data_IF_156323903802
#
_entry.id   IF_156323903802
#
_cell.length_a   1.000
_cell.length_b   1.000
_cell.length_c   1.000
_cell.angle_alpha   90.00
_cell.angle_beta   90.00
_cell.angle_gamma   90.00
#
_symmetry.space_group_name_H-M   'P 1'
#
loop_
_entity.id
_entity.type
_entity.pdbx_description
1 polymer ?
#
# COMPACT_ATOMS: atom_id res chain seq x y z
N UNK A 1 -34.84 -23.48 41.18
CA UNK A 1 -35.45 -22.91 39.87
C UNK A 1 -34.44 -22.11 39.15
N UNK A 2 -33.94 -22.64 38.22
CA UNK A 2 -32.98 -22.40 37.24
C UNK A 2 -32.19 -21.23 36.73
N UNK A 3 -31.07 -21.17 36.49
CA UNK A 3 -30.33 -20.58 36.10
C UNK A 3 -30.31 -20.67 33.91
N UNK A 4 -31.22 -19.43 34.05
CA UNK A 4 -31.14 -19.15 32.49
C UNK A 4 -29.59 -18.91 31.41
N UNK A 5 -29.18 -19.87 30.52
CA UNK A 5 -28.16 -19.85 29.87
C UNK A 5 -28.45 -19.23 28.57
N UNK A 6 -28.35 -18.04 28.20
CA UNK A 6 -28.85 -17.73 26.71
C UNK A 6 -27.96 -16.04 26.93
N UNK A 7 -27.35 -15.67 26.78
CA UNK A 7 -26.60 -14.29 26.77
C UNK A 7 -25.42 -14.99 25.85
N UNK A 8 -25.56 -15.95 25.03
CA UNK A 8 -24.93 -15.64 23.35
C UNK A 8 -24.35 -13.82 23.06
N UNK A 9 -23.12 -13.75 22.53
CA UNK A 9 -22.97 -11.87 22.45
C UNK A 9 -23.80 -11.94 21.22
N UNK A 10 -24.23 -11.17 21.15
CA UNK A 10 -24.75 -10.45 19.74
C UNK A 10 -23.64 -9.21 19.58
N UNK A 11 -23.26 -9.67 18.38
CA UNK A 11 -22.80 -8.26 18.00
C UNK A 11 -23.43 -6.70 17.95
N UNK A 12 -23.24 -5.72 18.70
CA UNK A 12 -24.21 -5.01 18.42
C UNK A 12 -24.28 -4.02 17.16
N UNK A 13 -25.30 -4.18 16.52
CA UNK A 13 -26.14 -3.40 15.26
C UNK A 13 -24.96 -2.62 14.93
N UNK A 14 -24.56 -2.37 13.59
CA UNK A 14 -23.40 -1.43 13.10
C UNK A 14 -24.79 -0.25 13.33
N UNK A 15 -23.89 0.57 13.99
CA UNK A 15 -24.86 2.25 14.24
C UNK A 15 -25.79 2.43 12.50
N UNK A 16 -27.11 2.69 13.13
CA UNK A 16 -28.27 2.76 11.75
C UNK A 16 -27.34 4.70 10.97
N UNK A 17 -27.68 4.68 10.06
CA UNK A 17 -27.06 5.95 9.36
C UNK A 17 -27.68 7.38 9.38
N UNK A 18 -28.79 7.14 10.62
CA UNK A 18 -29.58 8.11 11.08
C UNK A 18 -28.37 8.34 12.53
N UNK A 19 -27.71 8.31 13.17
CA UNK A 19 -26.86 8.73 13.91
C UNK A 19 -25.83 9.66 14.09
N UNK A 20 -25.36 10.14 13.09
CA UNK A 20 -24.53 11.19 12.27
C UNK A 20 -24.54 12.38 12.41
N UNK A 21 -24.67 13.19 13.73
CA UNK A 21 -24.79 14.01 13.13
C UNK A 21 -23.38 15.05 13.09
N UNK A 22 -23.73 16.17 12.14
CA UNK A 22 -23.01 16.73 10.94
C UNK A 22 -21.82 17.45 11.69
N UNK A 23 -20.86 16.43 10.90
CA UNK A 23 -19.55 16.87 11.62
C UNK A 23 -18.52 17.59 10.50
N UNK A 24 -17.77 18.89 10.72
CA UNK A 24 -17.44 19.95 10.00
C UNK A 24 -16.10 19.39 9.87
N UNK A 25 -15.41 18.53 9.98
CA UNK A 25 -13.50 18.48 9.85
C UNK A 25 -13.28 20.05 9.17
N UNK A 26 -12.09 20.68 10.00
CA UNK A 26 -11.83 21.86 9.71
C UNK A 26 -10.09 22.23 9.29
N UNK A 27 -9.40 20.98 9.80
CA UNK A 27 -8.18 21.03 9.49
C UNK A 27 -7.28 19.92 8.51
N UNK A 28 -6.14 20.24 7.47
CA UNK A 28 -5.68 19.35 7.12
C UNK A 28 -6.36 18.98 5.48
N UNK A 29 -7.41 18.97 5.19
CA UNK A 29 -8.21 18.69 3.79
C UNK A 29 -7.29 19.87 3.08
N UNK A 30 -6.60 19.23 1.79
CA UNK A 30 -5.49 20.03 0.66
C UNK A 30 -5.75 19.41 -0.57
N UNK A 31 -6.61 18.57 -0.58
CA UNK A 31 -6.87 17.59 -1.93
C UNK A 31 -8.49 16.94 -2.01
N UNK A 32 -8.57 16.59 -3.33
CA UNK A 32 -9.65 15.65 -3.29
C UNK A 32 -9.86 14.43 -2.12
N UNK A 33 -8.36 13.90 -2.35
CA UNK A 33 -8.42 12.49 -1.62
C UNK A 33 -8.63 12.76 0.03
N UNK A 34 -7.72 13.75 0.30
CA UNK A 34 -7.82 13.67 1.35
C UNK A 34 -9.48 13.95 1.94
N UNK A 35 -10.08 14.80 1.59
CA UNK A 35 -11.70 15.41 1.62
C UNK A 35 -12.25 13.79 1.44
N UNK A 36 -12.05 13.06 0.27
CA UNK A 36 -12.72 12.03 0.20
C UNK A 36 -12.45 10.82 1.96
N UNK A 37 -11.67 10.74 2.37
CA UNK A 37 -11.08 10.03 3.72
C UNK A 37 -11.75 11.00 4.98
N UNK A 38 -12.12 12.12 5.36
CA UNK A 38 -12.91 12.92 5.72
C UNK A 38 -14.83 11.87 5.40
N UNK A 39 -15.12 12.35 4.10
CA UNK A 39 -16.48 11.99 3.40
C UNK A 39 -16.18 10.17 4.56
N UNK A 40 -15.50 9.40 4.33
CA UNK A 40 -15.25 8.08 4.30
C UNK A 40 -15.00 7.96 6.02
N UNK A 41 -14.44 8.99 6.82
CA UNK A 41 -15.10 8.66 8.46
C UNK A 41 -16.15 9.75 8.42
N UNK A 42 -17.02 9.97 7.98
CA UNK A 42 -18.63 10.42 8.56
C UNK A 42 -18.70 12.00 8.33
N UNK A 43 -18.08 12.78 7.70
CA UNK A 43 -18.31 14.29 7.26
C UNK A 43 -19.42 14.10 6.34
N UNK A 44 -19.94 15.37 6.00
CA UNK A 44 -20.86 15.26 5.07
C UNK A 44 -20.55 16.79 3.93
N UNK A 45 -19.30 17.04 4.42
CA UNK A 45 -18.67 18.47 4.41
C UNK A 45 -17.63 18.72 4.51
N UNK A 46 -17.04 19.82 3.89
CA UNK A 46 -16.01 19.98 4.07
C UNK A 46 -15.00 21.23 4.05
N UNK A 47 -14.55 21.60 5.78
CA UNK A 47 -14.34 23.46 5.23
C UNK A 47 -12.69 23.21 4.84
N UNK A 48 -12.20 24.06 4.01
CA UNK A 48 -10.79 24.31 3.59
C UNK A 48 -10.11 25.64 4.24
N UNK A 49 -8.84 25.89 5.12
CA UNK A 49 -8.23 27.07 5.13
C UNK A 49 -7.01 27.13 5.05
N UNK A 50 -6.26 26.44 5.70
CA UNK A 50 -4.90 26.35 5.55
C UNK A 50 -4.16 26.08 3.95
N UNK A 51 -4.73 25.02 3.15
CA UNK A 51 -4.26 25.02 1.82
C UNK A 51 -4.60 26.37 0.65
N UNK A 52 -5.89 26.58 1.07
CA UNK A 52 -6.14 28.25 0.20
C UNK A 52 -4.88 29.45 0.85
N UNK A 53 -4.52 29.11 1.99
CA UNK A 53 -3.68 30.48 2.37
C UNK A 53 -1.91 29.79 1.99
N UNK A 54 -1.73 28.46 1.65
CA UNK A 54 -0.93 27.88 1.11
C UNK A 54 -0.91 27.96 -0.45
N UNK A 55 -1.76 28.65 -1.21
CA UNK A 55 -2.51 28.15 -3.07
C UNK A 55 -3.46 29.40 -3.01
N UNK A 56 -4.15 29.46 -3.60
CA UNK A 56 -5.40 30.60 -3.95
C UNK A 56 -6.45 30.15 -4.04
N UNK A 57 -7.85 30.42 -4.20
CA UNK A 57 -8.86 30.22 -4.46
C UNK A 57 -8.97 29.09 -5.78
N UNK A 58 -8.15 28.83 -6.76
CA UNK A 58 -8.10 27.88 -7.47
C UNK A 58 -8.21 26.49 -7.21
N UNK A 59 -7.50 26.28 -6.08
CA UNK A 59 -7.53 24.99 -5.58
C UNK A 59 -8.69 24.21 -5.27
N UNK A 60 -10.32 24.89 -5.59
CA UNK A 60 -11.39 24.46 -5.28
C UNK A 60 -11.90 23.56 -7.17
N UNK A 61 -10.98 24.02 -8.47
CA UNK A 61 -11.51 23.51 -9.80
C UNK A 61 -10.60 22.09 -9.48
N UNK A 62 -9.31 21.56 -8.96
CA UNK A 62 -8.70 20.68 -8.54
C UNK A 62 -9.81 19.21 -7.97
N UNK A 63 -10.10 20.11 -6.34
CA UNK A 63 -11.18 19.62 -5.16
C UNK A 63 -12.37 19.08 -6.02
N UNK A 64 -12.83 19.88 -6.85
CA UNK A 64 -14.26 18.87 -7.95
C UNK A 64 -13.79 18.30 -8.83
N UNK A 65 -13.03 18.37 -9.57
CA UNK A 65 -12.29 17.53 -10.77
C UNK A 65 -12.02 15.92 -9.98
N UNK A 66 -10.70 16.05 -9.28
CA UNK A 66 -10.36 14.55 -8.18
C UNK A 66 -11.17 14.03 -7.81
N UNK A 67 -12.58 14.60 -7.10
CA UNK A 67 -13.88 13.93 -6.36
C UNK A 67 -14.39 13.05 -7.41
N UNK A 68 -14.46 13.84 -8.50
CA UNK A 68 -15.48 13.37 -9.67
C UNK A 68 -14.43 12.42 -10.18
N UNK A 69 -13.34 12.42 -10.43
CA UNK A 69 -12.66 11.47 -11.01
C UNK A 69 -12.60 10.00 -9.87
N UNK A 70 -12.48 10.29 -8.82
CA UNK A 70 -12.43 9.09 -7.47
C UNK A 70 -13.76 8.78 -7.64
N UNK A 71 -14.83 9.34 -7.56
CA UNK A 71 -16.29 8.86 -7.68
C UNK A 71 -16.56 7.63 -8.91
N UNK A 72 -15.73 8.14 -9.82
CA UNK A 72 -16.02 7.84 -11.04
C UNK A 72 -14.94 6.34 -11.49
N UNK A 73 -13.78 5.87 -10.83
CA UNK A 73 -13.18 5.17 -10.77
C UNK A 73 -13.21 3.88 -9.96
N UNK A 74 -14.30 4.71 -8.96
CA UNK A 74 -15.08 3.06 -8.03
C UNK A 74 -16.14 2.19 -9.35
N UNK A 75 -16.71 2.98 -9.74
CA UNK A 75 -17.87 2.38 -11.08
C UNK A 75 -16.99 1.75 -12.40
N UNK A 76 -15.95 1.88 -12.49
CA UNK A 76 -15.16 1.12 -13.00
C UNK A 76 -14.39 -0.45 -12.22
N UNK A 77 -13.91 -1.18 -13.37
CA UNK A 77 -13.28 -2.62 -12.55
C UNK A 77 -12.16 -2.62 -12.96
N UNK A 78 -11.08 -1.71 -12.21
CA UNK A 78 -10.15 -1.34 -11.97
C UNK A 78 -9.42 -1.96 -11.27
N UNK A 79 -8.81 -3.48 -11.63
CA UNK A 79 -7.73 -3.98 -10.54
C UNK A 79 -6.63 -2.87 -9.65
N UNK A 80 -6.77 -3.08 -8.46
CA UNK A 80 -5.51 -2.84 -7.99
C UNK A 80 -4.87 -1.33 -7.94
N UNK A 81 -5.81 -0.32 -8.20
CA UNK A 81 -5.58 0.45 -8.71
C UNK A 81 -6.27 0.85 -6.78
N UNK A 82 -5.75 2.02 -6.27
CA UNK A 82 -5.87 3.00 -4.82
C UNK A 82 -5.89 4.41 -5.52
N UNK A 83 -7.57 4.46 -5.87
CA UNK A 83 -8.17 6.08 -6.28
C UNK A 83 -7.50 6.25 -7.62
N UNK A 84 -6.67 7.19 -7.72
CA UNK A 84 -6.36 7.56 -8.65
C UNK A 84 -5.01 7.08 -9.42
N UNK A 85 -4.17 6.15 -8.79
CA UNK A 85 -2.81 5.85 -8.55
C UNK A 85 -2.71 4.21 -9.03
N UNK A 86 -2.40 4.10 -10.80
CA UNK A 86 -2.40 2.77 -10.84
C UNK A 86 -1.33 1.54 -9.66
N UNK A 87 -1.76 0.56 -10.21
CA UNK A 87 -1.02 -0.52 -9.18
C UNK A 87 0.75 0.14 -9.51
N UNK A 88 1.91 0.20 -8.82
CA UNK A 88 3.26 0.32 -8.66
C UNK A 88 3.66 -0.83 -9.60
N UNK A 89 4.16 -0.98 -10.44
CA UNK A 89 5.13 -1.57 -11.70
C UNK A 89 6.58 -1.53 -11.04
N UNK A 90 7.07 -2.69 -11.32
CA UNK A 90 8.15 -2.52 -10.96
C UNK A 90 9.17 -1.99 -11.51
N UNK A 91 9.87 -0.72 -11.25
CA UNK A 91 10.56 0.00 -11.64
C UNK A 91 11.57 0.94 -11.21
N UNK A 92 13.04 1.20 -11.87
CA UNK A 92 13.71 2.13 -11.65
C UNK A 92 13.79 3.19 -11.92
N UNK A 93 14.09 4.17 -11.74
CA UNK A 93 13.91 5.80 -11.83
C UNK A 93 12.36 5.90 -12.54
N UNK A 94 11.37 5.39 -12.25
CA UNK A 94 10.07 5.69 -12.80
C UNK A 94 10.18 4.61 -14.34
N UNK A 95 10.87 3.79 -14.85
CA UNK A 95 11.02 3.28 -15.62
C UNK A 95 10.46 1.73 -15.47
N UNK A 96 9.82 1.16 -16.09
CA UNK A 96 9.36 -0.71 -16.06
C UNK A 96 11.05 -1.26 -16.40
N UNK A 97 11.08 -1.92 -15.10
CA UNK A 97 12.48 -2.54 -15.04
C UNK A 97 12.19 -4.79 -16.05
N UNK A 98 12.90 -4.34 -17.13
CA UNK A 98 12.87 -5.48 -18.17
C UNK A 98 12.55 -6.68 -17.33
N UNK A 99 11.79 -7.54 -18.08
CA UNK A 99 11.63 -9.08 -17.01
C UNK A 99 12.11 -9.52 -18.20
N UNK A 100 13.41 -10.25 -18.02
CA UNK A 100 14.01 -11.17 -18.82
C UNK A 100 14.56 -12.21 -17.31
N UNK A 101 14.74 -13.99 -18.50
CA UNK A 101 14.45 -15.06 -17.03
C UNK A 101 16.05 -14.93 -16.76
N UNK A 102 16.86 -14.45 -17.87
CA UNK A 102 17.95 -14.73 -17.14
C UNK A 102 18.19 -13.28 -16.02
N UNK A 103 17.64 -12.08 -15.75
CA UNK A 103 17.56 -11.59 -14.30
C UNK A 103 16.48 -12.15 -13.77
N UNK A 104 15.77 -12.24 -13.67
CA UNK A 104 14.70 -12.86 -12.44
C UNK A 104 15.73 -13.16 -11.48
N UNK A 105 16.07 -13.10 -10.18
CA UNK A 105 16.25 -13.77 -9.40
C UNK A 105 17.75 -13.98 -9.41
N UNK A 106 18.34 -13.21 -10.41
CA UNK A 106 20.16 -12.66 -10.07
C UNK A 106 19.91 -11.47 -9.25
N UNK A 107 20.41 -11.34 -8.13
CA UNK A 107 20.17 -10.41 -7.08
C UNK A 107 21.15 -9.16 -7.86
N UNK A 108 21.16 -8.20 -8.84
CA UNK A 108 21.87 -7.71 -9.48
C UNK A 108 21.94 -6.09 -9.23
N UNK A 109 22.16 -5.20 -8.58
CA UNK A 109 21.74 -4.32 -8.24
C UNK A 109 22.62 -3.48 -8.95
N UNK A 110 21.73 -1.49 -9.15
CA UNK A 110 22.00 -0.93 -10.20
C UNK A 110 23.58 0.31 -10.64
N UNK A 111 24.36 -0.96 -9.82
CA UNK A 111 25.72 0.03 -9.39
C UNK A 111 26.91 -0.40 -9.92
N UNK A 112 28.30 -0.25 -10.19
CA UNK A 112 29.53 -0.91 -10.06
C UNK A 112 29.59 -2.33 -11.16
N UNK A 113 29.91 -3.31 -10.92
CA UNK A 113 30.24 -4.22 -11.79
C UNK A 113 28.39 -5.12 -12.31
N UNK A 114 27.95 -4.77 -11.48
CA UNK A 114 26.60 -5.39 -11.32
C UNK A 114 25.87 -4.59 -12.53
N UNK A 115 25.77 -3.74 -12.50
CA UNK A 115 25.30 -2.58 -13.40
C UNK A 115 25.57 -3.03 -14.94
N UNK A 116 27.25 -3.04 -14.89
CA UNK A 116 27.82 -3.71 -16.44
C UNK A 116 27.21 -4.81 -16.95
N UNK A 117 26.85 -5.88 -15.95
CA UNK A 117 25.93 -7.03 -16.25
C UNK A 117 25.06 -7.24 -16.83
N UNK A 118 23.89 -6.20 -15.91
CA UNK A 118 22.77 -5.99 -16.49
C UNK A 118 22.58 -5.41 -17.76
N UNK A 119 23.66 -4.28 -18.19
CA UNK A 119 23.26 -3.62 -19.10
C UNK A 119 23.77 -4.99 -20.25
N UNK A 120 25.22 -5.24 -20.14
CA UNK A 120 25.19 -6.89 -21.29
C UNK A 120 23.87 -7.67 -21.37
N UNK A 121 23.36 -7.89 -20.69
CA UNK A 121 22.07 -8.91 -20.60
C UNK A 121 21.00 -8.09 -21.40
N UNK A 122 21.05 -7.26 -21.27
CA UNK A 122 19.46 -6.41 -21.77
C UNK A 122 20.52 -5.85 -23.21
N UNK A 123 21.40 -5.58 -23.09
CA UNK A 123 21.95 -5.24 -25.53
C UNK A 123 21.69 -6.56 -25.64
N UNK A 124 22.44 -7.65 -25.25
CA UNK A 124 22.24 -8.67 -26.14
C UNK A 124 20.63 -9.11 -26.19
N UNK A 125 20.19 -8.90 -25.16
CA UNK A 125 18.57 -9.14 -25.22
C UNK A 125 18.35 -8.47 -26.34
N UNK A 126 18.34 -6.95 -26.36
CA UNK A 126 17.89 -5.98 -27.44
C UNK A 126 18.47 -6.54 -28.80
N UNK A 127 19.80 -7.07 -28.92
CA UNK A 127 19.97 -7.57 -29.98
C UNK A 127 19.27 -9.19 -31.03
N UNK A 128 18.94 -9.44 -29.61
CA UNK A 128 18.03 -10.69 -30.11
C UNK A 128 16.59 -10.55 -30.50
N UNK A 129 15.71 -9.35 -30.11
CA UNK A 129 15.02 -8.84 -30.59
C UNK A 129 14.62 -7.87 -32.35
N UNK A 130 16.03 -7.69 -32.18
CA UNK A 130 16.22 -6.91 -33.38
C UNK A 130 16.77 -8.09 -34.57
N UNK A 131 17.05 -9.11 -34.43
CA UNK A 131 17.39 -10.06 -35.15
C UNK A 131 16.32 -10.70 -35.69
N UNK A 132 14.88 -11.22 -34.60
CA UNK A 132 14.02 -11.71 -34.85
C UNK A 132 12.81 -11.29 -36.04
N UNK A 133 12.78 -9.45 -35.93
CA UNK A 133 11.94 -8.84 -36.56
C UNK A 133 11.10 -8.52 -35.27
N UNK A 134 9.78 -7.53 -35.57
CA UNK A 134 8.75 -7.33 -35.15
C UNK A 134 7.45 -8.35 -35.12
N UNK A 135 7.46 -9.25 -34.66
CA UNK A 135 6.29 -10.13 -34.09
C UNK A 135 5.31 -9.40 -34.03
N UNK A 136 5.51 -8.11 -33.69
CA UNK A 136 3.96 -7.49 -33.18
C UNK A 136 3.12 -6.55 -33.84
N UNK A 137 2.22 -7.38 -34.37
CA UNK A 137 0.86 -6.75 -34.98
C UNK A 137 0.34 -5.57 -33.88
N UNK A 138 0.84 -4.16 -34.20
CA UNK A 138 0.72 -3.33 -33.50
C UNK A 138 -0.97 -3.09 -33.53
N UNK A 139 -1.94 -3.54 -33.14
CA UNK A 139 -3.26 -3.54 -32.55
C UNK A 139 -3.40 -1.90 -32.14
N UNK A 140 -3.40 -1.25 -32.56
CA UNK A 140 -3.98 0.24 -31.91
C UNK A 140 -5.55 -0.01 -32.06
N UNK A 141 -6.12 -0.75 -30.90
CA UNK A 141 -7.55 -0.96 -30.46
C UNK A 141 -7.84 0.09 -29.13
N UNK A 142 -7.71 1.52 -28.89
CA UNK A 142 -8.19 2.26 -28.22
C UNK A 142 -9.12 1.32 -27.17
N UNK A 143 -9.26 0.51 -26.73
CA UNK A 143 -10.22 0.04 -26.01
C UNK A 143 -10.85 1.12 -24.35
N UNK A 144 -12.54 1.35 -24.57
CA UNK A 144 -12.41 2.62 -23.42
C UNK A 144 -13.03 1.59 -22.50
N UNK A 145 -12.89 1.73 -21.24
CA UNK A 145 -13.65 1.43 -20.14
C UNK A 145 -15.11 1.95 -19.75
N UNK A 146 -15.80 0.59 -20.39
CA UNK A 146 -16.93 1.08 -19.74
C UNK A 146 -17.64 0.85 -18.12
N UNK A 147 -18.41 1.99 -17.79
CA UNK A 147 -18.68 2.24 -16.35
C UNK A 147 -19.52 0.79 -16.05
N UNK A 148 -19.42 -0.19 -15.25
CA UNK A 148 -20.33 -1.65 -15.16
C UNK A 148 -21.21 -1.20 -13.90
N UNK A 149 -21.32 -0.48 -12.98
CA UNK A 149 -21.72 -0.18 -11.45
C UNK A 149 -22.25 1.71 -12.36
N UNK A 150 -23.49 1.62 -11.22
CA UNK A 150 -23.45 3.45 -10.81
C UNK A 150 -22.55 3.66 -10.44
N UNK A 151 -22.23 5.14 -10.87
CA UNK A 151 -21.15 6.05 -10.13
C UNK A 151 -21.78 6.69 -8.75
N UNK A 152 -21.29 6.31 -7.54
CA UNK A 152 -21.61 6.48 -6.29
C UNK A 152 -21.75 8.02 -6.24
N UNK A 153 -22.72 8.13 -5.58
CA UNK A 153 -22.89 9.82 -4.98
C UNK A 153 -22.02 10.04 -3.33
N UNK A 154 -21.82 11.20 -3.28
CA UNK A 154 -21.59 11.87 -2.03
C UNK A 154 -22.19 10.97 -0.84
N UNK A 155 -23.36 10.86 -0.86
CA UNK A 155 -24.28 10.19 0.23
C UNK A 155 -24.02 8.62 0.52
N UNK A 156 -23.61 7.76 -0.41
CA UNK A 156 -23.21 6.78 -0.63
C UNK A 156 -21.95 6.50 -0.12
N UNK A 157 -20.91 7.46 0.16
CA UNK A 157 -19.48 7.65 0.55
C UNK A 157 -19.30 7.71 1.78
N UNK A 158 -20.47 8.29 2.37
CA UNK A 158 -20.31 8.76 3.80
C UNK A 158 -20.47 7.80 4.73
N UNK A 159 -19.21 7.65 5.81
CA UNK A 159 -18.85 7.07 6.62
C UNK A 159 -18.71 5.22 6.55
N UNK A 160 -17.90 5.09 5.12
CA UNK A 160 -17.80 3.90 5.01
C UNK A 160 -16.29 3.46 5.46
N UNK A 161 -15.58 4.08 6.25
CA UNK A 161 -13.92 3.48 6.73
C UNK A 161 -14.80 2.79 8.60
N UNK A 162 -16.12 3.89 8.59
CA UNK A 162 -16.36 3.52 9.95
C UNK A 162 -16.58 2.12 10.44
N UNK A 163 -16.96 1.41 9.25
CA UNK A 163 -16.89 -0.38 9.63
C UNK A 163 -15.35 -0.89 9.97
N UNK A 164 -14.28 -0.04 9.61
CA UNK A 164 -12.50 -1.08 9.89
C UNK A 164 -12.16 -0.06 11.55
N UNK A 165 -13.14 0.31 12.36
CA UNK A 165 -12.64 1.78 13.11
C UNK A 165 -13.04 0.67 14.41
N UNK A 166 -12.58 0.34 15.66
CA UNK A 166 -13.20 -0.56 16.76
C UNK A 166 -12.06 -0.46 17.41
N UNK A 167 -12.35 -1.19 18.98
CA UNK A 167 -11.47 -1.25 19.92
C UNK A 167 -10.28 -2.17 19.70
N UNK A 168 -8.94 -2.41 20.47
CA UNK A 168 -7.76 -3.07 19.78
C UNK A 168 -8.20 -4.78 20.02
N UNK A 169 -9.11 -5.06 21.16
CA UNK A 169 -9.71 -6.49 21.28
C UNK A 169 -10.32 -6.92 19.73
N UNK A 170 -10.65 -6.21 18.92
CA UNK A 170 -11.50 -6.12 17.83
C UNK A 170 -10.71 -6.75 16.68
N UNK A 171 -8.56 -6.21 17.19
CA UNK A 171 -7.95 -6.67 16.22
C UNK A 171 -7.85 -8.36 16.39
N UNK A 172 -7.43 -8.97 15.01
CA UNK A 172 -6.49 -10.14 14.93
C UNK A 172 -5.42 -10.17 15.44
N UNK A 173 -4.94 -10.41 16.61
CA UNK A 173 -3.58 -10.94 16.81
C UNK A 173 -3.10 -12.45 16.02
N UNK A 174 -3.21 -13.29 15.81
CA UNK A 174 -3.43 -14.47 15.18
C UNK A 174 -2.74 -13.83 13.39
N UNK A 175 -3.72 -12.95 12.85
CA UNK A 175 -3.36 -12.81 11.35
C UNK A 175 -1.79 -11.79 11.24
N UNK A 176 -1.03 -12.31 11.85
CA UNK A 176 0.30 -11.56 11.56
C UNK A 176 0.52 -11.50 10.28
N UNK A 177 1.72 -10.39 9.88
CA UNK A 177 2.10 -9.62 8.74
C UNK A 177 4.08 -9.73 8.87
N UNK A 178 4.62 -10.42 7.77
CA UNK A 178 5.93 -10.48 7.48
C UNK A 178 6.26 -8.84 6.44
N UNK A 179 6.91 -8.45 6.44
CA UNK A 179 7.58 -7.19 5.37
C UNK A 179 8.85 -8.29 3.97
N UNK A 180 8.25 -8.29 3.24
CA UNK A 180 9.06 -8.75 1.64
C UNK A 180 9.75 -7.32 0.97
N UNK A 181 10.28 -7.47 0.69
CA UNK A 181 11.30 -6.42 -0.54
C UNK A 181 11.64 -6.99 -2.00
N UNK A 182 11.42 -5.87 -2.49
CA UNK A 182 11.53 -5.97 -4.23
C UNK A 182 12.64 -5.75 -3.86
N UNK A 183 13.77 -6.69 -4.49
CA UNK A 183 14.74 -7.04 -4.62
C UNK A 183 15.58 -5.64 -6.12
N UNK A 184 14.45 -5.61 -7.41
CA UNK A 184 14.68 -4.86 -8.28
C UNK A 184 14.23 -3.91 -8.18
N UNK A 185 13.12 -3.21 -6.98
CA UNK A 185 13.03 -1.55 -6.76
C UNK A 185 14.25 -1.10 -5.97
N UNK A 186 14.52 -1.95 -5.52
CA UNK A 186 15.27 -1.37 -4.04
C UNK A 186 16.73 -0.73 -4.61
N UNK A 187 17.05 0.19 -4.07
CA UNK A 187 18.30 1.35 -4.51
C UNK A 187 19.25 1.18 -3.36
N UNK A 188 19.16 0.54 -2.69
CA UNK A 188 20.49 -0.05 -1.95
C UNK A 188 20.54 1.12 -0.65
N UNK A 189 19.75 1.50 0.09
CA UNK A 189 19.95 2.78 0.71
C UNK A 189 20.04 2.67 2.52
N UNK A 190 19.79 1.25 2.68
CA UNK A 190 19.86 0.62 4.42
C UNK A 190 19.12 1.42 5.22
N UNK A 191 18.01 2.12 4.66
CA UNK A 191 17.55 2.80 5.83
C UNK A 191 16.21 1.74 6.12
N UNK A 192 15.67 0.77 5.89
CA UNK A 192 14.91 -0.50 5.96
C UNK A 192 16.07 -1.12 7.26
N UNK A 193 17.31 -1.29 7.04
CA UNK A 193 18.19 -2.20 7.87
C UNK A 193 18.51 -1.44 8.94
N UNK A 194 18.35 -0.18 8.66
CA UNK A 194 19.21 0.90 10.12
C UNK A 194 17.99 0.81 10.94
N UNK A 195 16.62 0.91 10.77
CA UNK A 195 15.22 1.20 11.17
C UNK A 195 15.06 -0.18 11.91
N UNK A 196 15.26 -1.17 11.37
CA UNK A 196 14.87 -2.53 12.11
C UNK A 196 16.05 -2.74 12.86
N UNK A 197 17.19 -2.25 12.84
CA UNK A 197 18.24 -2.25 13.73
C UNK A 197 18.24 -1.82 15.00
N UNK A 198 18.20 -0.18 15.08
CA UNK A 198 17.67 0.60 16.26
C UNK A 198 16.60 1.03 17.03
N UNK A 199 15.78 0.91 16.07
CA UNK A 199 13.88 1.27 16.46
C UNK A 199 13.16 -0.61 15.88
N UNK A 200 13.46 -1.34 16.08
CA UNK A 200 13.72 -2.99 15.67
C UNK A 200 13.57 -4.40 16.23
N UNK A 201 13.58 -5.20 15.58
CA UNK A 201 13.96 -6.48 16.23
C UNK A 201 15.11 -6.71 15.52
N UNK A 202 15.89 -6.35 14.72
CA UNK A 202 17.21 -6.84 14.11
C UNK A 202 17.19 -7.90 13.22
N UNK A 203 15.78 -7.83 12.42
CA UNK A 203 15.62 -8.86 11.55
C UNK A 203 15.51 -8.55 9.71
N UNK A 204 16.48 -7.66 9.51
CA UNK A 204 16.86 -7.29 8.26
C UNK A 204 18.40 -7.97 8.19
N UNK A 205 19.16 -8.89 7.14
CA UNK A 205 20.38 -8.22 6.70
C UNK A 205 20.67 -7.53 5.64
N UNK A 206 21.72 -6.29 5.72
CA UNK A 206 22.20 -5.70 4.86
C UNK A 206 23.70 -6.57 3.72
N UNK A 207 23.53 -6.85 2.58
CA UNK A 207 24.70 -7.41 2.35
C UNK A 207 26.09 -6.33 2.17
N UNK A 208 27.64 -6.68 2.03
CA UNK A 208 28.34 -5.71 2.14
C UNK A 208 28.84 -5.50 0.97
N UNK A 209 28.01 -6.30 -0.32
CA UNK A 209 28.39 -5.86 -1.35
C UNK A 209 27.81 -5.32 -2.32
N UNK A 210 26.87 -6.47 -2.45
CA UNK A 210 25.64 -6.12 -3.19
C UNK A 210 24.74 -4.78 -2.46
N UNK A 211 24.73 -4.41 -1.19
CA UNK A 211 23.83 -3.66 -0.76
C UNK A 211 22.20 -3.53 -1.01
N UNK A 212 22.22 -4.93 -0.70
CA UNK A 212 20.63 -5.73 -0.84
C UNK A 212 20.43 -5.78 0.54
N UNK A 213 18.97 -5.68 1.11
CA UNK A 213 18.32 -6.18 2.44
C UNK A 213 17.89 -7.02 2.41
N UNK A 214 17.77 -7.85 3.25
CA UNK A 214 17.28 -9.62 2.74
C UNK A 214 16.63 -9.59 4.50
N UNK A 215 15.08 -9.93 4.35
CA UNK A 215 14.25 -10.09 5.70
C UNK A 215 14.15 -11.54 6.17
N UNK A 216 14.79 -11.51 7.65
CA UNK A 216 15.23 -12.70 7.98
C UNK A 216 13.14 -13.59 8.50
N UNK A 217 13.33 -14.68 9.18
CA UNK A 217 12.50 -15.28 9.34
C UNK A 217 12.24 -14.71 10.99
N UNK A 218 13.12 -13.90 11.86
CA UNK A 218 12.85 -12.70 13.15
C UNK A 218 11.71 -11.68 12.69
N UNK A 219 11.41 -11.74 11.96
CA UNK A 219 10.48 -10.20 11.85
C UNK A 219 8.98 -10.50 12.34
N UNK A 220 8.74 -9.37 13.06
CA UNK A 220 7.49 -9.15 13.78
C UNK A 220 6.90 -8.64 13.01
N UNK A 221 7.13 -7.83 11.51
CA UNK A 221 5.77 -7.41 11.00
C UNK A 221 5.23 -5.55 11.47
N UNK A 222 6.19 -5.71 12.30
CA UNK A 222 6.15 -4.20 13.11
C UNK A 222 5.76 -3.00 11.64
N UNK A 223 5.71 -3.07 10.74
CA UNK A 223 5.59 -1.93 9.20
C UNK A 223 6.99 -0.78 9.39
N UNK A 224 7.71 -0.73 10.61
CA UNK A 224 8.56 0.01 10.27
C UNK A 224 9.33 0.87 9.09
N UNK A 225 9.78 -0.62 8.76
CA UNK A 225 10.67 -1.11 7.46
C UNK A 225 10.28 0.00 6.46
N UNK A 226 8.55 -0.55 5.85
CA UNK A 226 7.98 -0.48 4.92
C UNK A 226 7.54 1.73 5.22
N UNK A 227 7.15 1.80 5.76
CA UNK A 227 7.55 3.57 6.76
C UNK A 227 8.31 4.22 5.77
N UNK A 228 9.92 4.10 6.11
CA UNK A 228 10.79 4.66 5.78
C UNK A 228 11.54 4.51 4.43
N UNK A 229 11.23 3.58 3.90
CA UNK A 229 11.63 3.23 2.54
C UNK A 229 11.01 4.47 1.38
N UNK A 230 12.29 4.88 0.69
CA UNK A 230 11.98 5.85 -0.14
C UNK A 230 11.13 6.05 -1.10
N UNK A 231 11.44 3.93 -1.58
CA UNK A 231 10.72 3.72 -2.86
C UNK A 231 9.02 3.04 -2.10
N UNK A 232 7.79 4.20 -3.14
CA UNK A 232 6.88 3.67 -2.72
C UNK A 232 6.32 2.03 -3.76
N UNK A 233 6.12 1.26 -2.61
CA UNK A 233 5.55 -0.13 -2.74
C UNK A 233 7.00 -0.83 -3.33
N UNK A 234 7.99 -0.83 -2.78
CA UNK A 234 9.42 -1.37 -2.23
C UNK A 234 9.21 -2.61 -1.79
N UNK A 235 8.45 -1.96 -0.25
CA UNK A 235 8.43 -2.98 0.84
C UNK A 235 7.12 -3.36 0.63
N UNK A 236 6.82 -4.29 1.00
CA UNK A 236 5.11 -5.00 1.09
C UNK A 236 4.88 -5.86 1.93
N UNK A 237 3.33 -5.73 2.77
CA UNK A 237 3.49 -7.07 4.19
C UNK A 237 2.59 -8.15 3.51
N UNK A 238 3.15 -8.95 3.53
CA UNK A 238 2.61 -10.53 3.14
C UNK A 238 1.82 -11.17 4.72
N UNK A 239 0.91 -12.13 4.15
CA UNK A 239 0.69 -12.90 5.78
C UNK A 239 1.57 -13.97 6.10
N UNK A 240 2.12 -14.34 7.43
CA UNK A 240 3.01 -15.16 7.68
C UNK A 240 2.46 -16.06 7.71
N UNK A 241 3.33 -17.26 6.92
CA UNK A 241 2.89 -18.52 6.96
C UNK A 241 2.74 -19.21 8.15
N UNK A 242 3.77 -19.37 9.00
CA UNK A 242 4.37 -19.94 10.05
C UNK A 242 3.48 -18.82 11.39
N UNK A 243 2.85 -19.70 12.30
CA UNK A 243 2.47 -19.17 13.84
C UNK A 243 3.55 -18.35 14.34
N UNK A 244 2.71 -16.80 14.95
CA UNK A 244 3.91 -15.92 15.17
C UNK A 244 3.98 -16.65 16.58
N UNK A 245 5.11 -16.27 17.40
CA UNK A 245 5.96 -16.54 19.04
C UNK A 245 5.93 -15.43 19.39
N UNK A 246 5.76 -14.65 20.24
CA UNK A 246 5.86 -13.38 20.74
C UNK A 246 7.51 -13.54 21.53
N UNK A 247 8.33 -12.93 21.28
CA UNK A 247 9.64 -13.05 21.73
C UNK A 247 9.85 -12.52 23.39
N UNK A 248 9.97 -13.15 24.21
CA UNK A 248 9.16 -12.40 25.57
C UNK A 248 10.74 -12.36 26.56
N UNK A 249 11.79 -12.74 25.73
CA UNK A 249 13.38 -12.14 26.62
C UNK A 249 13.74 -13.34 27.29
N UNK A 250 12.68 -13.39 28.33
CA UNK A 250 12.67 -14.37 29.39
C UNK A 250 12.29 -15.45 29.44
N UNK A 251 11.86 -16.86 29.81
CA UNK A 251 11.23 -17.65 29.89
C UNK A 251 10.11 -17.44 30.74
N UNK A 252 9.19 -17.79 30.41
CA UNK A 252 7.86 -17.59 31.10
C UNK A 252 7.48 -18.22 32.22
N UNK A 253 7.82 -18.04 33.28
CA UNK A 253 7.44 -18.92 34.28
C UNK A 253 6.08 -19.07 34.56
N UNK A 254 5.70 -20.19 34.86
CA UNK A 254 4.15 -20.16 35.48
C UNK A 254 4.16 -18.96 36.75
N UNK A 255 3.27 -18.20 36.16
CA UNK A 255 2.91 -17.59 37.40
C UNK A 255 1.95 -18.43 38.45
N UNK A 256 2.85 -18.14 39.75
CA UNK A 256 1.88 -19.03 40.85
C UNK A 256 -0.08 -18.38 40.94
#
# INVERSE_FOLDING_TARGET
>A
MPSDPSLSGRCPPSPEPSLVSPSWPREGIDSAESGLQFLHAGASVLQVCSAVQNQDFTVIEDYCVGLKALLYLKSLELRDWDGQSPPTERHQKGKPVPRLEELVGQSLPSFGPYLQQRTDVIADYKKKIRNTGPEVIETDIRQVNLSKKPVPAVKDVIARALRHIGTYQDLSNMEQVQAVIDEEMCINCGKCYMTCNDSGYQAITFDPETHLPKVTDSCTGCTLCLSVCPIIDCIKMVTMAKPYKPKRGVPVSPVC
#
